data_IF_726986730870
#
_entry.id   IF_726986730870
#
_cell.length_a   1.000
_cell.length_b   1.000
_cell.length_c   1.000
_cell.angle_alpha   90.00
_cell.angle_beta   90.00
_cell.angle_gamma   90.00
#
_symmetry.space_group_name_H-M   'P 1'
#
loop_
_entity.id
_entity.type
_entity.pdbx_description
1 polymer ?
#
# COMPACT_ATOMS: atom_id res chain seq x y z
N UNK A 1 2.66 5.17 -13.97
CA UNK A 1 2.62 4.75 -12.46
C UNK A 1 2.47 5.12 -11.88
N UNK A 2 1.59 4.36 -10.91
CA UNK A 2 1.09 5.23 -9.52
C UNK A 2 1.67 4.14 -8.37
N UNK A 3 1.64 4.74 -7.23
CA UNK A 3 1.85 4.31 -5.82
C UNK A 3 0.53 4.05 -5.37
N UNK A 4 0.59 2.52 -4.69
CA UNK A 4 -0.35 2.17 -3.39
C UNK A 4 0.35 1.52 -2.11
N UNK A 5 0.01 1.74 -1.11
CA UNK A 5 0.22 1.69 -0.10
C UNK A 5 -0.65 0.81 0.75
N UNK A 6 -0.30 -0.52 1.31
CA UNK A 6 -1.46 -1.18 2.30
C UNK A 6 -1.05 -1.45 3.10
N UNK A 7 -2.34 -1.83 4.57
CA UNK A 7 -2.26 -1.53 5.69
C UNK A 7 -3.25 -2.63 6.11
N UNK A 8 -3.09 -3.36 7.00
CA UNK A 8 -3.72 -4.42 7.50
C UNK A 8 -4.80 -3.17 8.86
N UNK A 9 -6.37 -3.25 8.51
CA UNK A 9 -6.98 -3.02 9.69
C UNK A 9 -8.08 -4.39 10.28
N UNK A 10 -8.08 -4.07 11.62
CA UNK A 10 -8.50 -5.36 12.31
C UNK A 10 -9.86 -4.54 12.98
N UNK A 11 -10.88 -5.30 13.29
CA UNK A 11 -11.73 -4.75 13.63
C UNK A 11 -13.17 -5.81 13.81
N UNK A 12 -13.82 -5.65 15.44
CA UNK A 12 -14.94 -6.49 15.17
C UNK A 12 -15.96 -6.19 14.51
N UNK A 13 -16.21 -5.26 13.49
CA UNK A 13 -16.91 -4.33 12.97
C UNK A 13 -17.13 -5.22 11.53
N UNK A 14 -18.54 -5.03 10.80
CA UNK A 14 -18.36 -5.97 9.93
C UNK A 14 -18.53 -4.87 8.35
N UNK A 15 -17.87 -5.44 7.38
CA UNK A 15 -17.69 -4.11 6.44
C UNK A 15 -19.13 -3.16 5.87
N UNK A 16 -20.23 -3.57 6.39
CA UNK A 16 -21.54 -2.85 5.88
C UNK A 16 -21.36 -2.04 6.84
N UNK A 17 -21.16 -2.35 8.54
CA UNK A 17 -21.27 -1.57 8.99
C UNK A 17 -20.34 -0.20 9.32
N UNK A 18 -18.91 -0.85 8.87
CA UNK A 18 -18.28 0.03 8.86
C UNK A 18 -18.45 0.78 7.64
N UNK A 19 -19.00 0.56 5.92
CA UNK A 19 -19.61 1.67 5.28
C UNK A 19 -20.49 2.15 6.34
N UNK A 20 -22.07 2.10 6.44
CA UNK A 20 -22.92 2.66 7.09
C UNK A 20 -21.89 3.91 8.18
N UNK A 21 -20.81 3.56 8.66
CA UNK A 21 -20.29 4.18 9.44
C UNK A 21 -19.82 5.52 8.89
N UNK A 22 -18.86 5.01 7.86
CA UNK A 22 -18.49 6.12 6.99
C UNK A 22 -19.25 7.16 5.90
N UNK A 23 -20.13 6.17 6.15
CA UNK A 23 -21.39 7.33 4.78
C UNK A 23 -22.08 8.47 5.99
N UNK A 24 -22.12 8.42 7.79
CA UNK A 24 -22.62 9.10 7.97
C UNK A 24 -21.35 10.63 8.18
N UNK A 25 -20.19 10.16 8.05
CA UNK A 25 -18.74 11.32 8.12
C UNK A 25 -18.37 11.74 6.48
N UNK A 26 -19.40 11.96 5.63
CA UNK A 26 -19.48 12.61 4.53
C UNK A 26 -18.70 14.23 4.06
N UNK A 27 -17.80 14.13 3.82
CA UNK A 27 -16.93 15.49 3.68
C UNK A 27 -18.18 16.39 3.32
N UNK A 28 -17.92 17.28 3.84
CA UNK A 28 -19.40 18.83 3.92
C UNK A 28 -18.28 20.15 4.08
N UNK A 29 -18.92 21.32 3.23
CA UNK A 29 -18.33 22.41 3.56
C UNK A 29 -18.60 23.02 4.73
N UNK A 30 -17.35 23.45 5.32
CA UNK A 30 -16.94 23.71 7.18
C UNK A 30 -16.40 22.36 7.40
N UNK A 31 -16.34 21.28 7.18
CA UNK A 31 -16.00 20.01 8.11
C UNK A 31 -14.54 20.11 7.69
N UNK A 32 -13.35 19.82 8.42
CA UNK A 32 -11.77 19.68 8.16
C UNK A 32 -11.47 18.16 7.63
N UNK A 33 -12.51 17.05 8.20
CA UNK A 33 -11.99 16.17 7.18
C UNK A 33 -13.39 15.44 7.29
N UNK A 34 -13.50 14.37 5.87
CA UNK A 34 -14.23 13.68 5.44
C UNK A 34 -14.03 12.55 4.66
N UNK A 35 -15.16 11.89 4.10
CA UNK A 35 -15.40 10.68 3.33
C UNK A 35 -15.95 11.24 1.68
N UNK A 36 -15.75 10.48 0.74
CA UNK A 36 -16.98 10.77 -0.06
C UNK A 36 -16.50 9.04 -1.02
N UNK A 37 -17.42 8.30 -0.16
CA UNK A 37 -17.79 6.66 -1.14
C UNK A 37 -18.71 7.14 -2.32
N UNK A 38 -17.57 6.13 -2.76
CA UNK A 38 -17.55 6.61 -4.51
C UNK A 38 -18.54 4.37 -4.74
N UNK A 39 -18.10 3.21 -4.14
CA UNK A 39 -18.84 2.15 -4.12
C UNK A 39 -18.57 1.49 -2.83
N UNK A 40 -19.72 0.74 -2.76
CA UNK A 40 -19.86 -0.36 -1.20
C UNK A 40 -20.24 -1.52 -2.11
N UNK A 41 -19.61 -2.33 -1.30
CA UNK A 41 -20.42 -4.02 -1.33
C UNK A 41 -19.81 -4.64 -0.67
N UNK A 42 -20.34 -5.87 -0.36
CA UNK A 42 -20.12 -7.09 0.50
C UNK A 42 -18.43 -7.36 0.58
N UNK A 43 -17.61 -7.08 -0.34
CA UNK A 43 -16.47 -7.51 0.04
C UNK A 43 -15.68 -6.14 -0.23
N UNK A 44 -16.08 -5.32 -0.85
CA UNK A 44 -15.26 -3.87 -0.88
C UNK A 44 -15.73 -2.43 -0.37
N UNK A 45 -15.08 -1.85 0.68
CA UNK A 45 -15.40 0.17 -0.03
C UNK A 45 -14.24 0.69 -0.23
N UNK A 46 -15.17 1.46 -1.56
CA UNK A 46 -13.90 2.57 -2.11
C UNK A 46 -14.82 3.86 -2.15
N UNK A 47 -13.71 4.60 -1.95
CA UNK A 47 -14.19 6.06 -1.00
C UNK A 47 -12.43 7.02 -1.35
N UNK A 48 -12.59 8.58 -1.37
CA UNK A 48 -11.77 9.43 -0.94
C UNK A 48 -12.16 9.92 0.28
N UNK A 49 -10.64 10.12 0.87
CA UNK A 49 -10.59 10.81 1.60
C UNK A 49 -10.01 12.40 1.57
N UNK A 50 -10.60 13.15 2.33
CA UNK A 50 -10.25 14.67 2.04
C UNK A 50 -10.64 15.33 3.52
N UNK A 51 -9.44 15.93 3.74
CA UNK A 51 -8.45 16.61 4.52
C UNK A 51 -8.18 18.21 4.45
N UNK A 52 -9.10 19.07 4.92
CA UNK A 52 -8.44 20.86 4.86
C UNK A 52 -7.80 21.29 5.44
N UNK A 53 -6.61 21.38 4.85
CA UNK A 53 -5.13 22.14 5.82
C UNK A 53 -5.33 23.12 5.98
N UNK A 54 -4.53 23.93 7.15
CA UNK A 54 -4.62 25.43 7.15
C UNK A 54 -3.44 25.74 7.29
N UNK A 55 -2.33 26.40 6.32
CA UNK A 55 -1.24 26.84 6.82
C UNK A 55 -1.25 28.33 6.73
N UNK A 56 -0.76 28.97 7.53
CA UNK A 56 0.07 30.00 8.12
C UNK A 56 1.04 30.03 7.54
N UNK A 57 1.43 30.97 6.45
CA UNK A 57 2.92 31.37 5.62
C UNK A 57 3.11 32.88 6.31
N UNK A 58 4.39 33.01 6.95
CA UNK A 58 4.94 34.22 7.73
C UNK A 58 5.94 34.68 6.86
N UNK A 59 5.66 35.75 6.30
CA UNK A 59 6.77 36.31 5.36
C UNK A 59 7.32 37.80 6.01
N UNK A 60 8.82 37.64 5.76
CA UNK A 60 9.07 39.22 6.57
C UNK A 60 9.75 39.66 5.43
N UNK A 61 8.62 41.13 4.76
CA UNK A 61 9.15 41.94 4.02
C UNK A 61 10.86 42.52 3.92
N UNK A 62 11.13 43.37 3.12
CA UNK A 62 12.21 43.91 2.86
C UNK A 62 12.44 45.08 3.66
N UNK A 63 11.32 45.44 4.58
CA UNK A 63 11.76 46.40 5.32
C UNK A 63 11.10 45.92 7.08
N UNK A 64 11.50 44.61 7.23
CA UNK A 64 11.11 43.91 8.62
C UNK A 64 9.77 43.41 9.00
N UNK A 65 8.88 44.38 8.66
CA UNK A 65 7.32 43.75 8.64
C UNK A 65 7.34 42.32 8.52
N UNK A 66 6.43 41.59 9.41
CA UNK A 66 5.67 40.55 9.25
C UNK A 66 4.48 40.42 8.25
N UNK A 67 4.22 39.62 6.91
CA UNK A 67 3.39 39.30 6.43
C UNK A 67 2.93 38.09 6.71
N UNK A 68 1.45 37.85 7.19
CA UNK A 68 1.04 36.97 7.22
C UNK A 68 0.12 36.55 6.29
N UNK A 69 -0.01 35.28 5.41
CA UNK A 69 -0.96 34.87 4.75
C UNK A 69 -1.19 33.26 5.38
N UNK A 70 -2.63 33.02 5.33
CA UNK A 70 -3.62 32.13 5.72
C UNK A 70 -3.84 31.30 4.48
N UNK A 71 -3.50 30.28 4.05
CA UNK A 71 -3.10 29.50 2.40
C UNK A 71 -4.39 28.42 3.39
N UNK A 72 -5.32 27.99 2.60
CA UNK A 72 -6.21 26.73 2.59
C UNK A 72 -5.76 25.62 1.39
N UNK A 73 -5.59 24.65 1.80
CA UNK A 73 -5.52 23.81 1.06
C UNK A 73 -5.80 22.20 1.00
N UNK A 74 -6.23 21.75 0.04
CA UNK A 74 -6.95 20.12 0.75
C UNK A 74 -6.31 18.69 0.09
N UNK A 75 -5.90 18.32 1.21
CA UNK A 75 -5.56 17.20 0.49
C UNK A 75 -6.59 15.70 0.38
N UNK A 76 -6.42 15.04 -0.91
CA UNK A 76 -7.27 14.25 -1.25
C UNK A 76 -6.61 12.96 -1.77
N UNK A 77 -7.15 11.95 -1.30
CA UNK A 77 -6.10 10.64 -1.64
C UNK A 77 -7.88 9.65 -1.71
N UNK A 78 -7.30 8.83 -2.71
CA UNK A 78 -8.19 7.55 -2.98
C UNK A 78 -7.72 6.21 -2.05
N UNK A 79 -8.75 5.92 -1.05
CA UNK A 79 -8.88 4.42 -0.49
C UNK A 79 -9.94 3.53 -0.96
N UNK A 80 -9.28 2.13 -0.74
CA UNK A 80 -10.36 1.13 -0.71
C UNK A 80 -9.71 -0.11 0.43
N UNK A 81 -10.48 -0.10 1.44
CA UNK A 81 -11.02 -1.18 2.40
C UNK A 81 -11.74 -2.66 1.76
N UNK A 82 -10.91 -3.61 1.92
CA UNK A 82 -10.99 -5.00 1.28
C UNK A 82 -11.22 -6.01 2.37
N UNK A 83 -12.47 -6.63 2.37
CA UNK A 83 -12.27 -8.04 3.32
C UNK A 83 -12.07 -9.19 2.77
N UNK A 84 -10.82 -9.60 3.55
CA UNK A 84 -10.14 -10.45 3.83
C UNK A 84 -10.65 -11.39 4.66
N UNK A 85 -10.84 -11.88 5.83
CA UNK A 85 -11.78 -12.44 6.71
C UNK A 85 -12.26 -12.02 7.69
N UNK A 86 -12.75 -12.80 8.85
CA UNK A 86 -13.70 -12.41 9.78
C UNK A 86 -12.98 -11.49 10.58
N UNK A 87 -13.34 -10.13 10.53
CA UNK A 87 -12.14 -8.85 12.00
C UNK A 87 -11.23 -8.53 10.99
N UNK A 88 -10.70 -9.02 9.73
CA UNK A 88 -9.54 -8.56 9.23
C UNK A 88 -10.08 -7.69 7.86
N UNK A 89 -9.39 -6.89 7.64
CA UNK A 89 -9.60 -5.65 6.25
C UNK A 89 -8.25 -5.87 5.37
N UNK A 90 -8.33 -5.21 4.18
CA UNK A 90 -6.66 -4.84 3.68
C UNK A 90 -7.50 -3.26 3.16
N UNK A 91 -6.49 -2.31 3.85
CA UNK A 91 -6.80 -0.99 3.53
C UNK A 91 -5.37 -0.83 2.38
N UNK A 92 -6.17 -0.31 0.79
CA UNK A 92 -5.31 0.14 -0.02
C UNK A 92 -5.08 1.64 0.03
N UNK A 93 -4.22 2.25 -0.01
CA UNK A 93 -4.13 4.05 -0.30
C UNK A 93 -3.53 3.86 -1.79
N UNK A 94 -4.26 4.64 -2.39
CA UNK A 94 -3.43 5.21 -3.84
C UNK A 94 -3.18 6.68 -3.57
N UNK A 95 -1.94 6.95 -4.00
CA UNK A 95 -1.53 8.58 -4.26
C UNK A 95 -1.68 9.13 -2.44
N UNK A 96 -1.57 8.54 -1.42
CA UNK A 96 -1.95 9.01 -0.31
C UNK A 96 -0.35 10.13 0.24
N UNK A 97 -0.29 10.56 1.39
CA UNK A 97 0.40 12.22 1.79
C UNK A 97 1.35 10.72 2.69
N UNK A 98 2.39 11.22 2.80
CA UNK A 98 3.62 10.26 3.52
C UNK A 98 3.36 10.22 5.16
N UNK A 99 2.34 11.36 5.69
CA UNK A 99 1.68 10.69 6.82
C UNK A 99 0.16 10.98 6.81
N UNK A 100 -0.32 9.49 7.15
CA UNK A 100 -1.96 9.27 7.62
C UNK A 100 -2.51 9.33 8.64
N UNK A 101 -1.69 9.81 9.36
CA UNK A 101 -2.28 9.79 11.32
C UNK A 101 -3.55 10.31 11.06
N UNK A 102 -4.02 11.70 10.60
CA UNK A 102 -5.53 12.23 10.18
C UNK A 102 -6.40 11.02 9.59
N UNK A 103 -6.17 10.53 8.19
CA UNK A 103 -7.34 9.46 8.24
C UNK A 103 -7.16 8.34 9.05
N UNK A 104 -5.96 8.06 9.95
CA UNK A 104 -6.27 6.30 10.89
C UNK A 104 -7.19 6.67 11.61
N UNK A 105 -7.01 8.76 12.49
CA UNK A 105 -7.46 8.96 13.36
C UNK A 105 -9.18 8.70 13.11
N UNK A 106 -9.30 9.26 11.77
CA UNK A 106 -10.77 9.46 11.42
C UNK A 106 -11.29 8.31 11.24
N UNK A 107 -10.85 7.39 10.77
CA UNK A 107 -11.72 5.89 11.02
C UNK A 107 -11.57 5.66 12.19
N UNK A 108 -10.72 5.91 12.84
CA UNK A 108 -10.70 5.64 14.27
C UNK A 108 -12.40 6.29 15.27
N UNK A 109 -12.40 7.35 14.65
CA UNK A 109 -13.41 8.13 15.25
C UNK A 109 -14.47 7.76 14.52
N UNK A 110 -14.96 7.63 13.20
CA UNK A 110 -16.16 6.66 12.91
C UNK A 110 -16.27 5.41 12.89
N UNK A 111 -15.58 4.76 13.64
CA UNK A 111 -15.81 3.14 13.27
C UNK A 111 -16.03 2.98 15.15
N UNK A 112 -14.89 3.80 15.77
CA UNK A 112 -15.12 3.54 17.07
C UNK A 112 -14.29 2.55 17.78
N UNK A 113 -14.49 1.99 18.72
CA UNK A 113 -13.74 0.87 19.61
C UNK A 113 -13.00 0.17 19.16
N UNK A 114 -11.87 -0.62 18.94
CA UNK A 114 -11.51 -1.70 18.67
C UNK A 114 -11.01 -1.85 16.85
N UNK A 115 -10.95 -0.62 16.88
CA UNK A 115 -10.35 -0.63 15.22
C UNK A 115 -8.62 -0.13 15.66
N UNK A 116 -7.50 -1.43 14.69
CA UNK A 116 -6.46 -0.92 15.04
C UNK A 116 -6.23 -0.87 12.91
N UNK A 117 -4.79 0.15 12.72
CA UNK A 117 -4.63 -0.19 11.76
C UNK A 117 -3.07 -0.52 11.64
N UNK A 118 -2.95 -1.74 11.57
CA UNK A 118 -0.88 -2.12 10.98
C UNK A 118 -0.47 -2.02 9.80
N UNK A 119 0.93 -1.74 9.92
CA UNK A 119 1.66 -2.09 8.58
C UNK A 119 1.69 -3.59 8.22
N UNK A 120 1.43 -4.02 7.39
CA UNK A 120 1.10 -5.70 6.36
C UNK A 120 2.57 -5.96 6.42
N UNK A 121 2.77 -7.42 6.21
CA UNK A 121 4.16 -8.04 5.84
C UNK A 121 4.05 -9.10 4.55
N UNK A 122 3.86 -8.46 3.25
CA UNK A 122 4.05 -9.58 1.72
C UNK A 122 5.19 -10.65 1.72
N UNK A 123 4.79 -11.51 1.57
CA UNK A 123 5.72 -12.35 1.05
C UNK A 123 5.84 -12.33 -0.16
N UNK A 124 7.12 -11.37 -0.83
CA UNK A 124 7.32 -11.05 -2.07
C UNK A 124 7.70 -12.01 -2.53
N UNK A 125 8.40 -13.71 -2.37
CA UNK A 125 8.67 -14.73 -2.85
C UNK A 125 7.54 -15.31 -3.38
N UNK A 126 6.74 -15.50 -2.31
CA UNK A 126 5.02 -16.10 -2.90
C UNK A 126 4.10 -15.18 -4.53
N UNK A 127 4.64 -14.21 -4.28
CA UNK A 127 4.34 -12.84 -4.82
C UNK A 127 5.02 -13.13 -6.53
N UNK A 128 5.99 -13.29 -6.43
CA UNK A 128 6.99 -13.62 -7.76
C UNK A 128 6.38 -15.11 -8.54
N UNK A 129 6.55 -16.09 -7.46
CA UNK A 129 5.33 -17.60 -7.97
C UNK A 129 4.34 -17.58 -8.53
N UNK A 130 3.68 -16.61 -8.04
CA UNK A 130 2.11 -16.28 -8.66
C UNK A 130 2.41 -15.93 -9.87
N UNK A 131 2.91 -14.53 -9.70
CA UNK A 131 3.12 -13.91 -11.07
C UNK A 131 3.84 -14.75 -11.90
N UNK A 132 4.59 -15.80 -11.55
CA UNK A 132 5.08 -16.43 -12.97
C UNK A 132 4.54 -17.45 -13.57
N UNK A 133 3.51 -18.20 -12.83
CA UNK A 133 2.38 -19.00 -12.66
C UNK A 133 1.05 -18.56 -13.69
N UNK A 134 0.62 -16.93 -13.37
CA UNK A 134 -0.48 -16.22 -13.63
C UNK A 134 -0.82 -16.67 -15.22
N UNK A 135 -2.12 -17.25 -15.65
CA UNK A 135 -2.39 -17.40 -16.84
C UNK A 135 -2.43 -15.77 -17.53
N UNK A 136 -1.83 -15.56 -18.82
CA UNK A 136 -1.49 -14.51 -19.56
C UNK A 136 -0.54 -13.80 -19.15
N UNK A 137 0.56 -13.82 -18.18
CA UNK A 137 1.32 -13.11 -17.81
C UNK A 137 2.51 -14.36 -18.47
N UNK A 138 3.27 -13.60 -19.27
CA UNK A 138 4.46 -13.92 -20.43
C UNK A 138 5.94 -13.59 -20.00
N UNK A 139 7.04 -14.34 -19.94
CA UNK A 139 8.47 -13.20 -19.74
C UNK A 139 8.24 -12.68 -18.42
N UNK A 140 7.62 -13.19 -17.83
CA UNK A 140 7.90 -12.47 -15.92
C UNK A 140 9.65 -12.43 -15.82
N UNK A 141 10.03 -11.81 -16.10
CA UNK A 141 11.95 -11.39 -14.94
C UNK A 141 11.65 -10.63 -13.80
N UNK A 142 12.58 -10.75 -13.28
CA UNK A 142 13.13 -10.17 -12.19
C UNK A 142 13.82 -9.05 -12.50
N UNK A 143 13.34 -8.32 -12.58
CA UNK A 143 14.87 -6.91 -13.33
C UNK A 143 15.85 -7.12 -11.54
N UNK A 144 15.17 -6.76 -10.57
CA UNK A 144 15.65 -6.12 -9.60
C UNK A 144 15.42 -6.69 -8.24
N UNK A 145 15.88 -7.37 -7.74
CA UNK A 145 15.73 -7.66 -6.31
C UNK A 145 16.57 -7.35 -4.81
N UNK A 146 16.21 -7.18 -3.95
CA UNK A 146 16.53 -6.92 -2.82
C UNK A 146 16.36 -7.69 -1.38
N UNK A 147 17.51 -8.18 -1.06
CA UNK A 147 17.31 -9.16 0.08
C UNK A 147 17.87 -8.09 1.41
N UNK A 148 17.03 -8.08 2.74
CA UNK A 148 17.78 -8.07 3.80
C UNK A 148 17.95 -9.10 5.07
N UNK A 149 18.39 -8.89 5.51
CA UNK A 149 18.99 -10.21 6.58
C UNK A 149 19.62 -11.48 6.50
N UNK A 150 20.29 -10.93 5.48
CA UNK A 150 21.21 -12.16 4.95
C UNK A 150 22.68 -12.21 6.29
N UNK A 151 22.68 -13.62 7.10
CA UNK A 151 23.60 -13.49 7.96
C UNK A 151 24.71 -13.82 7.21
N UNK A 152 25.97 -12.91 8.19
CA UNK A 152 27.16 -13.37 7.57
C UNK A 152 27.67 -13.91 8.73
N UNK A 153 29.18 -13.40 9.14
CA UNK A 153 30.03 -14.43 10.02
C UNK A 153 29.16 -13.58 11.70
N UNK A 154 28.85 -14.30 12.66
CA UNK A 154 28.95 -13.67 14.23
C UNK A 154 27.17 -13.39 14.45
N UNK A 155 27.62 -11.59 14.40
CA UNK A 155 26.04 -10.82 14.84
C UNK A 155 25.66 -10.13 13.62
N UNK A 156 26.51 -10.08 12.59
CA UNK A 156 26.53 -9.22 11.05
C UNK A 156 25.22 -9.52 10.61
N UNK A 157 24.69 -8.56 10.07
CA UNK A 157 23.53 -8.91 8.64
C UNK A 157 24.00 -7.98 7.88
N UNK A 158 24.09 -8.73 6.89
CA UNK A 158 23.94 -7.97 5.34
C UNK A 158 22.64 -7.72 4.48
N UNK A 159 22.43 -6.74 3.62
CA UNK A 159 21.28 -5.82 2.71
C UNK A 159 22.25 -6.65 1.32
N UNK A 160 21.49 -7.20 0.35
CA UNK A 160 22.59 -7.22 -0.97
C UNK A 160 20.66 -6.82 -1.97
N UNK A 161 21.19 -6.00 -2.89
CA UNK A 161 20.49 -5.52 -3.79
C UNK A 161 21.18 -6.23 -5.53
N UNK A 162 20.27 -7.25 -6.39
CA UNK A 162 20.67 -7.72 -7.47
C UNK A 162 19.83 -6.94 -8.41
N UNK A 163 21.11 -6.58 -9.33
CA UNK A 163 20.09 -6.24 -10.85
C UNK A 163 20.55 -7.19 -11.98
N UNK A 164 19.82 -8.14 -12.32
CA UNK A 164 20.00 -8.94 -13.83
C UNK A 164 19.43 -8.39 -14.76
N UNK A 165 20.23 -8.81 -16.00
CA UNK A 165 19.55 -8.54 -17.68
C UNK A 165 18.93 -9.87 -17.65
N UNK A 166 18.60 -10.71 -16.51
CA UNK A 166 18.38 -12.02 -16.94
C UNK A 166 17.09 -11.93 -15.90
N UNK A 167 17.61 -13.04 -15.03
CA UNK A 167 16.64 -13.25 -13.98
C UNK A 167 17.27 -13.08 -12.32
N UNK A 168 17.17 -11.50 -11.93
CA UNK A 168 17.98 -10.74 -10.56
C UNK A 168 17.48 -12.13 -9.42
N UNK A 169 15.98 -12.58 -8.80
CA UNK A 169 15.57 -13.54 -8.62
C UNK A 169 16.70 -15.21 -8.34
N UNK A 170 16.30 -15.37 -9.64
CA UNK A 170 17.46 -16.73 -10.45
C UNK A 170 18.89 -16.66 -9.10
N UNK A 171 19.25 -15.21 -10.14
CA UNK A 171 20.84 -14.86 -9.58
C UNK A 171 20.95 -14.87 -7.96
N UNK A 172 19.84 -14.60 -7.75
CA UNK A 172 20.29 -14.56 -6.04
C UNK A 172 20.19 -15.65 -5.11
N UNK A 173 19.22 -16.82 -5.80
CA UNK A 173 18.90 -17.77 -4.67
C UNK A 173 20.14 -18.72 -5.19
N UNK A 174 20.98 -18.54 -6.36
CA UNK A 174 21.90 -19.62 -6.86
C UNK A 174 23.66 -18.44 -6.14
N UNK A 175 23.37 -17.28 -6.10
CA UNK A 175 24.86 -16.98 -4.94
C UNK A 175 24.64 -17.14 -4.02
N UNK A 176 23.44 -16.73 -3.23
CA UNK A 176 23.64 -16.50 -1.78
C UNK A 176 22.37 -17.58 -1.31
N UNK A 177 22.50 -18.48 -0.11
CA UNK A 177 21.63 -18.77 0.90
C UNK A 177 20.88 -18.12 1.45
N UNK A 178 19.51 -18.25 1.23
CA UNK A 178 18.94 -17.37 1.61
C UNK A 178 17.96 -17.34 2.91
N UNK A 179 18.12 -18.73 3.82
CA UNK A 179 17.90 -19.20 5.17
C UNK A 179 16.68 -17.94 5.57
N UNK A 180 17.34 -16.96 7.34
CA UNK A 180 16.33 -16.29 7.55
C UNK A 180 16.38 -14.80 6.75
N UNK A 181 16.57 -14.84 5.20
CA UNK A 181 16.87 -13.70 4.81
C UNK A 181 15.15 -13.24 4.26
N UNK A 182 15.15 -11.83 4.73
CA UNK A 182 13.89 -11.32 3.91
C UNK A 182 13.95 -10.56 2.71
N UNK A 183 13.27 -11.36 1.59
CA UNK A 183 13.31 -10.24 0.18
C UNK A 183 12.22 -8.96 0.77
N UNK A 184 13.30 -8.09 0.73
CA UNK A 184 12.52 -6.89 1.39
C UNK A 184 11.59 -6.00 -0.28
N UNK A 185 11.97 -6.23 -1.59
CA UNK A 185 11.54 -5.73 -2.77
C UNK A 185 11.70 -6.48 -3.68
N UNK A 186 11.14 -6.44 -4.85
CA UNK A 186 11.23 -6.67 -6.07
C UNK A 186 10.56 -6.30 -7.34
N UNK A 187 11.58 -5.62 -8.16
CA UNK A 187 11.25 -5.24 -9.58
C UNK A 187 10.71 -6.03 -10.67
N UNK A 188 9.60 -6.08 -11.13
CA UNK A 188 9.38 -6.72 -11.96
C UNK A 188 9.11 -6.95 -13.47
N UNK A 189 9.33 -6.98 -14.86
CA UNK A 189 8.72 -6.95 -15.83
C UNK A 189 8.30 -8.04 -16.56
N UNK A 190 7.40 -7.85 -17.31
CA UNK A 190 6.52 -9.43 -18.01
C UNK A 190 5.58 -8.61 -19.27
N UNK A 191 5.39 -9.52 -20.12
CA UNK A 191 3.95 -9.17 -21.24
C UNK A 191 3.00 -9.41 -20.73
N UNK A 192 2.16 -8.68 -21.23
CA UNK A 192 0.56 -8.64 -20.91
C UNK A 192 -0.17 -8.26 -21.85
N UNK A 193 -1.08 -8.68 -22.33
CA UNK A 193 -1.81 -8.49 -23.40
C UNK A 193 -1.11 -7.87 -24.78
N UNK A 194 0.33 -8.65 -24.54
CA UNK A 194 1.37 -7.81 -25.76
C UNK A 194 1.85 -6.98 -25.57
N UNK A 195 1.73 -6.09 -24.45
CA UNK A 195 2.32 -5.40 -23.81
C UNK A 195 3.53 -5.79 -22.78
N UNK A 196 4.42 -4.85 -22.80
CA UNK A 196 5.74 -4.78 -21.37
C UNK A 196 5.15 -3.87 -20.43
N UNK A 197 5.39 -4.80 -19.63
CA UNK A 197 4.60 -4.03 -17.92
C UNK A 197 5.50 -4.16 -17.23
N UNK A 198 5.61 -3.55 -15.68
CA UNK A 198 6.28 -3.08 -14.65
C UNK A 198 5.48 -3.43 -13.42
N UNK A 199 5.78 -4.37 -12.56
CA UNK A 199 5.59 -3.78 -11.22
C UNK A 199 6.45 -3.81 -10.13
N UNK A 200 6.75 -2.86 -9.23
CA UNK A 200 7.52 -3.33 -8.51
C UNK A 200 6.54 -3.16 -6.76
N UNK A 201 7.03 -3.76 -5.82
CA UNK A 201 6.75 -4.29 -4.63
C UNK A 201 7.50 -4.40 -3.61
N UNK A 202 7.29 -4.17 -2.15
CA UNK A 202 7.96 -4.26 -0.80
C UNK A 202 7.11 -4.93 0.07
N UNK A 203 8.08 -5.95 0.75
CA UNK A 203 7.26 -6.78 1.80
C UNK A 203 6.50 -5.72 2.92
N UNK A 204 7.00 -4.67 2.73
CA UNK A 204 6.10 -3.48 3.65
C UNK A 204 5.11 -3.19 2.93
N UNK A 205 4.44 -3.67 2.35
CA UNK A 205 3.06 -3.45 1.57
C UNK A 205 2.95 -2.03 0.47
N UNK A 206 3.89 -2.17 -0.25
CA UNK A 206 3.98 -0.98 -0.73
C UNK A 206 3.78 -1.41 -2.44
N UNK A 207 3.07 -1.06 -3.21
CA UNK A 207 3.11 -1.57 -4.55
C UNK A 207 2.76 -0.38 -5.65
N UNK A 208 3.67 -0.64 -6.24
CA UNK A 208 3.68 0.50 -8.42
C UNK A 208 3.57 -0.28 -9.14
N UNK A 209 2.93 0.33 -9.86
CA UNK A 209 2.12 -0.31 -10.95
C UNK A 209 1.49 0.76 -11.99
N UNK A 210 1.18 0.45 -13.25
CA UNK A 210 0.21 1.14 -14.11
C UNK A 210 -1.36 1.06 -13.57
N UNK A 211 -2.16 1.95 -13.70
CA UNK A 211 -3.43 1.97 -13.11
C UNK A 211 -4.49 0.76 -13.75
N UNK A 212 -4.17 0.60 -14.95
CA UNK A 212 -4.19 -0.46 -15.71
C UNK A 212 -4.50 -1.65 -15.07
N UNK A 213 -3.01 -2.42 -14.67
CA UNK A 213 -2.82 -3.64 -13.71
C UNK A 213 -3.37 -3.77 -12.41
N UNK A 214 -3.78 -2.50 -12.07
CA UNK A 214 -4.44 -2.83 -10.58
C UNK A 214 -5.38 -3.68 -10.29
N UNK A 215 -6.30 -4.14 -11.25
CA UNK A 215 -7.20 -5.03 -10.53
C UNK A 215 -7.16 -6.67 -11.38
N UNK A 216 -5.86 -6.71 -12.16
CA UNK A 216 -4.92 -7.89 -12.26
C UNK A 216 -4.77 -8.45 -11.00
N UNK A 217 -3.31 -7.60 -10.81
CA UNK A 217 -2.31 -7.53 -9.56
C UNK A 217 -2.99 -7.76 -8.26
N UNK A 218 -4.14 -6.79 -7.74
CA UNK A 218 -4.90 -6.34 -6.41
C UNK A 218 -5.29 -8.51 -6.23
N UNK A 219 -5.67 -9.40 -6.44
CA UNK A 219 -5.90 -10.28 -6.27
C UNK A 219 -4.94 -11.26 -5.90
N UNK A 220 -3.83 -10.63 -6.62
CA UNK A 220 -2.65 -11.48 -6.14
C UNK A 220 -1.90 -11.17 -5.02
N UNK A 221 -1.62 -9.61 -5.00
CA UNK A 221 -1.45 -8.78 -4.08
C UNK A 221 -1.82 -9.64 -2.56
N UNK A 222 -3.31 -9.55 -2.22
CA UNK A 222 -4.15 -9.64 -1.39
C UNK A 222 -3.92 -11.47 -0.89
N UNK A 223 -3.82 -12.31 -1.95
CA UNK A 223 -3.30 -13.67 -1.26
C UNK A 223 -1.42 -13.51 -0.82
N UNK A 224 -0.92 -12.68 -1.14
CA UNK A 224 0.60 -12.68 -0.38
C UNK A 224 0.12 -12.05 1.01
N UNK A 225 -0.91 -11.90 1.44
CA UNK A 225 -1.34 -11.30 2.57
C UNK A 225 -1.66 -12.28 3.38
N UNK A 226 -0.74 -12.64 4.50
CA UNK A 226 -1.33 -13.60 5.67
C UNK A 226 -0.57 -14.74 5.34
N UNK A 227 0.15 -15.35 6.88
CA UNK A 227 0.89 -16.37 6.95
C UNK A 227 -0.45 -17.15 7.02
N UNK A 228 -0.34 -18.30 6.62
CA UNK A 228 -1.08 -19.05 6.12
C UNK A 228 -1.35 -19.92 8.27
N UNK A 229 -2.01 -18.95 9.09
CA UNK A 229 -2.49 -19.77 10.21
C UNK A 229 -4.25 -19.81 9.74
N UNK A 230 -4.54 -21.21 9.42
CA UNK A 230 -5.71 -21.37 9.14
C UNK A 230 -6.42 -20.86 7.99
N UNK A 231 -6.61 -22.50 6.96
CA UNK A 231 -7.83 -22.63 6.45
C UNK A 231 -8.95 -23.08 7.26
#
# INVERSE_FOLDING_TARGET
>A
MIKTKWFEVSTQERINVIADALSTHRFRRGASTGVELISVSDRQIEGKFIEELHNTEIYVDPFGDEIRNEVRRFSIFAFVIFRVRKGHYLLRITAGPRNLRSFVQFLSDAIGFGLAVSPIVVDVAAFLKMLKVAKGFQLVRVKKIRAGQIRLAGRSVARVEITSAADAFDDLTQTIELGDAILEKASVDFHLDGLVRNVELTATGSLTTDLSLLPVITPMFIKCFGRDDEL
#
